data_IF_236098656706
#
_entry.id   IF_236098656706
#
_cell.length_a   1.000
_cell.length_b   1.000
_cell.length_c   1.000
_cell.angle_alpha   90.00
_cell.angle_beta   90.00
_cell.angle_gamma   90.00
#
_symmetry.space_group_name_H-M   'P 1'
#
loop_
_entity.id
_entity.type
_entity.pdbx_description
1 polymer ?
#
# COMPACT_ATOMS: atom_id res chain seq x y z
N UNK A 1 16.31 26.79 -11.01
CA UNK A 1 15.30 25.88 -11.83
C UNK A 1 15.71 24.57 -11.28
N UNK A 2 14.49 23.92 -10.60
CA UNK A 2 14.52 22.49 -10.49
C UNK A 2 13.69 21.77 -9.62
N UNK A 3 12.68 22.12 -8.75
CA UNK A 3 11.86 21.59 -7.93
C UNK A 3 10.13 21.45 -8.96
N UNK A 4 10.27 21.11 -9.81
CA UNK A 4 8.71 21.54 -11.07
C UNK A 4 8.27 20.10 -10.75
N UNK A 5 9.08 19.01 -10.59
CA UNK A 5 8.92 17.36 -10.70
C UNK A 5 8.54 16.96 -9.95
N UNK A 6 8.89 17.31 -8.49
CA UNK A 6 8.23 16.50 -7.34
C UNK A 6 7.06 17.69 -6.58
N UNK A 7 6.04 16.69 -6.56
CA UNK A 7 4.42 17.54 -5.95
C UNK A 7 4.53 16.94 -4.33
N UNK A 8 5.47 16.55 -3.90
CA UNK A 8 5.82 17.22 -2.14
C UNK A 8 7.43 16.49 -1.87
N UNK A 9 8.31 17.76 -1.81
CA UNK A 9 9.98 17.19 -1.47
C UNK A 9 10.43 16.68 -0.34
N UNK A 10 9.40 16.32 0.54
CA UNK A 10 10.00 15.71 2.17
C UNK A 10 10.61 14.50 1.88
N UNK A 11 10.93 14.26 3.03
CA UNK A 11 11.79 12.55 2.90
C UNK A 11 10.51 11.62 3.84
N UNK A 12 10.52 10.51 3.28
CA UNK A 12 10.18 9.71 4.48
C UNK A 12 11.04 8.65 5.48
N UNK A 13 10.88 7.64 6.42
CA UNK A 13 10.54 7.47 7.08
C UNK A 13 12.28 6.40 6.53
N UNK A 14 11.88 5.57 4.97
CA UNK A 14 12.92 4.82 4.88
C UNK A 14 14.53 5.83 4.00
N UNK A 15 14.27 6.87 4.24
CA UNK A 15 15.52 8.30 4.15
C UNK A 15 16.50 8.12 4.82
N UNK A 16 16.07 7.23 5.87
CA UNK A 16 17.57 7.65 7.21
C UNK A 16 16.73 6.47 8.31
N UNK A 17 16.10 5.55 8.09
CA UNK A 17 15.86 4.05 9.11
C UNK A 17 17.25 3.39 8.73
N UNK A 18 18.26 3.19 7.60
CA UNK A 18 19.20 1.99 6.97
C UNK A 18 20.47 3.01 7.11
N UNK A 19 20.90 3.98 7.65
CA UNK A 19 21.96 4.73 7.79
C UNK A 19 22.27 4.48 9.58
N UNK A 20 20.74 4.78 10.36
CA UNK A 20 21.17 4.10 11.84
C UNK A 20 21.22 2.63 12.07
N UNK A 21 20.59 1.43 11.06
CA UNK A 21 20.94 0.14 11.37
C UNK A 21 22.42 0.13 10.95
N UNK A 22 22.59 0.99 9.86
CA UNK A 22 24.32 0.38 9.24
C UNK A 22 25.16 1.11 10.41
N UNK A 23 25.03 2.29 11.25
CA UNK A 23 25.88 2.40 11.95
C UNK A 23 26.12 1.82 13.25
N UNK A 24 24.98 1.66 13.45
CA UNK A 24 25.24 0.55 14.71
C UNK A 24 25.74 -1.23 14.32
N UNK A 25 26.27 -1.29 12.77
CA UNK A 25 26.82 -2.37 12.79
C UNK A 25 26.10 -3.47 11.85
N UNK A 26 24.71 -3.08 11.64
CA UNK A 26 23.74 -4.16 10.66
C UNK A 26 24.02 -4.15 9.90
N UNK A 27 24.86 -4.78 8.60
CA UNK A 27 25.05 -4.50 7.22
C UNK A 27 24.51 -4.99 6.32
N UNK A 28 23.89 -5.88 6.86
CA UNK A 28 22.55 -7.35 5.72
C UNK A 28 21.98 -5.98 5.17
N UNK A 29 21.94 -5.73 4.83
CA UNK A 29 20.51 -5.11 4.12
C UNK A 29 18.98 -5.41 3.37
N UNK A 30 19.73 -7.14 2.85
CA UNK A 30 18.60 -7.88 2.27
C UNK A 30 17.80 -7.87 3.76
N UNK A 31 18.14 -8.18 4.75
CA UNK A 31 17.69 -8.64 5.98
C UNK A 31 16.88 -7.19 6.75
N UNK A 32 16.98 -5.98 6.41
CA UNK A 32 15.92 -4.49 6.61
C UNK A 32 14.72 -4.78 6.58
N UNK A 33 14.32 -6.20 5.62
CA UNK A 33 12.96 -6.17 5.36
C UNK A 33 12.16 -7.09 6.68
N UNK A 34 13.11 -7.50 7.07
CA UNK A 34 12.72 -8.64 8.26
C UNK A 34 12.34 -8.27 9.48
N UNK A 35 13.25 -6.58 9.58
CA UNK A 35 13.11 -5.91 10.61
C UNK A 35 11.95 -5.23 11.06
N UNK A 36 11.55 -4.69 9.52
CA UNK A 36 10.22 -4.06 8.97
C UNK A 36 9.04 -4.50 9.47
N UNK A 37 9.25 -6.13 9.26
CA UNK A 37 8.06 -7.43 9.02
C UNK A 37 7.75 -6.97 10.66
N UNK A 38 8.80 -7.27 11.35
CA UNK A 38 8.60 -7.29 12.58
C UNK A 38 7.83 -6.67 13.42
N UNK A 39 8.54 -4.74 13.05
CA UNK A 39 7.66 -3.70 13.72
C UNK A 39 5.90 -3.73 12.49
N UNK A 40 5.48 -4.32 11.85
CA UNK A 40 4.28 -4.22 10.80
C UNK A 40 3.67 -5.20 11.74
N UNK A 41 4.13 -6.44 12.21
CA UNK A 41 3.27 -7.46 13.09
C UNK A 41 2.77 -6.62 14.08
N UNK A 42 2.57 -5.52 14.52
CA UNK A 42 2.30 -4.76 16.29
C UNK A 42 1.06 -4.43 15.45
N UNK A 43 0.93 -3.87 14.47
CA UNK A 43 -0.20 -2.96 13.96
C UNK A 43 -0.94 -3.97 13.05
N UNK A 44 -0.50 -4.89 12.57
CA UNK A 44 -1.67 -5.57 11.50
C UNK A 44 -2.41 -6.72 12.34
N UNK A 45 -1.36 -7.30 13.66
CA UNK A 45 -2.31 -8.40 14.56
C UNK A 45 -3.78 -7.20 15.50
N UNK A 46 -3.09 -6.35 15.62
CA UNK A 46 -3.48 -5.24 16.42
C UNK A 46 -5.49 -5.13 15.91
N UNK A 47 -5.10 -4.54 14.87
CA UNK A 47 -6.06 -4.79 13.93
C UNK A 47 -7.23 -6.07 13.26
N UNK A 48 -6.40 -7.12 13.34
CA UNK A 48 -7.10 -8.31 13.26
C UNK A 48 -7.67 -8.52 14.50
N UNK A 49 -7.28 -8.21 15.33
CA UNK A 49 -8.02 -8.49 16.94
C UNK A 49 -9.51 -7.52 16.92
N UNK A 50 -9.11 -6.80 16.15
CA UNK A 50 -10.90 -5.69 16.40
C UNK A 50 -11.09 -6.35 14.98
N UNK A 51 -11.08 -6.63 13.21
CA UNK A 51 -11.45 -7.20 12.82
C UNK A 51 -12.42 -8.45 13.18
N UNK A 52 -11.75 -9.15 14.13
CA UNK A 52 -12.58 -10.26 14.39
C UNK A 52 -13.48 -10.18 15.59
N UNK A 53 -13.45 -9.30 16.68
CA UNK A 53 -14.18 -8.57 17.92
C UNK A 53 -15.85 -7.87 17.00
N UNK A 54 -15.29 -7.06 16.11
CA UNK A 54 -16.49 -6.98 15.36
C UNK A 54 -17.06 -7.93 14.16
N UNK A 55 -16.53 -8.60 14.22
CA UNK A 55 -17.16 -9.28 13.02
C UNK A 55 -17.00 -9.71 11.39
N UNK A 56 -16.27 -8.63 11.07
CA UNK A 56 -16.13 -8.40 9.70
C UNK A 56 -15.96 -9.17 8.25
N UNK A 57 -16.31 -9.31 7.87
CA UNK A 57 -17.00 -9.96 6.59
C UNK A 57 -15.52 -10.37 5.77
N UNK A 58 -15.67 -11.76 5.10
CA UNK A 58 -14.27 -12.07 4.34
C UNK A 58 -14.54 -10.35 2.99
N UNK A 59 -13.40 -10.26 2.86
CA UNK A 59 -13.17 -9.68 1.58
C UNK A 59 -12.88 -9.69 0.46
N UNK A 60 -13.81 -9.93 -0.35
CA UNK A 60 -14.03 -10.43 -2.00
C UNK A 60 -14.36 -9.22 -2.78
N UNK A 61 -13.32 -8.66 -3.50
CA UNK A 61 -13.60 -7.87 -4.54
C UNK A 61 -13.51 -8.19 -5.66
N UNK A 62 -15.00 -7.85 -6.71
CA UNK A 62 -14.76 -8.42 -8.28
C UNK A 62 -13.81 -8.01 -8.95
N UNK A 63 -12.99 -8.89 -9.48
CA UNK A 63 -12.34 -8.41 -10.47
C UNK A 63 -13.04 -8.75 -11.90
N UNK A 64 -12.31 -7.72 -12.60
CA UNK A 64 -12.86 -7.15 -14.38
C UNK A 64 -11.52 -7.25 -15.27
N UNK A 65 -12.35 -7.70 -16.42
CA UNK A 65 -11.36 -7.70 -17.45
C UNK A 65 -11.39 -6.15 -18.09
N UNK A 66 -10.11 -5.53 -18.75
CA UNK A 66 -10.03 -4.81 -19.57
C UNK A 66 -11.35 -4.66 -20.65
N UNK A 67 -11.48 -5.65 -21.27
CA UNK A 67 -12.86 -5.76 -22.23
C UNK A 67 -14.15 -5.38 -21.61
N UNK A 68 -14.34 -6.46 -20.30
CA UNK A 68 -15.74 -6.08 -19.68
C UNK A 68 -15.45 -5.01 -19.50
N UNK A 69 -14.61 -3.80 -19.22
CA UNK A 69 -14.88 -2.53 -18.62
C UNK A 69 -15.13 -1.63 -20.11
N UNK A 70 -14.24 -2.01 -21.38
CA UNK A 70 -14.73 -1.28 -22.45
C UNK A 70 -16.10 -1.59 -22.78
N UNK A 71 -17.30 -3.01 -22.84
CA UNK A 71 -18.49 -3.55 -22.92
C UNK A 71 -19.18 -2.28 -22.24
N UNK A 72 -18.60 -2.69 -20.42
CA UNK A 72 -19.58 -1.69 -19.78
C UNK A 72 -19.72 -0.33 -20.32
N UNK A 73 -18.50 0.50 -19.91
CA UNK A 73 -19.00 1.67 -20.82
C UNK A 73 -19.22 1.56 -22.17
N UNK A 74 -19.42 0.92 -23.27
CA UNK A 74 -19.73 1.12 -24.17
C UNK A 74 -21.85 1.14 -24.04
N UNK A 75 -21.87 -0.07 -23.46
CA UNK A 75 -23.68 -0.26 -23.19
C UNK A 75 -24.25 0.89 -22.08
N UNK A 76 -23.08 1.84 -21.34
CA UNK A 76 -24.24 2.89 -20.83
C UNK A 76 -23.30 4.18 -21.51
N UNK A 77 -22.98 4.32 -22.68
CA UNK A 77 -22.75 5.38 -23.60
C UNK A 77 -24.14 5.15 -24.25
N UNK A 78 -24.82 3.72 -24.16
CA UNK A 78 -25.88 3.75 -24.82
C UNK A 78 -26.93 3.90 -24.94
N UNK A 79 -27.29 3.39 -23.44
CA UNK A 79 -28.49 4.00 -22.01
C UNK A 79 -27.64 5.52 -21.50
N UNK A 80 -28.46 6.49 -22.51
CA UNK A 80 -27.42 7.75 -22.21
C UNK A 80 -28.19 8.29 -20.78
N UNK A 81 -27.41 8.91 -19.91
CA UNK A 81 -28.06 9.75 -18.96
C UNK A 81 -27.84 11.15 -20.06
N UNK A 82 -29.07 11.46 -19.97
CA UNK A 82 -29.38 12.77 -20.50
C UNK A 82 -29.57 13.63 -18.98
#
# INVERSE_FOLDING_TARGET
EGLRQVKHPWPNVDAHSGALLLHYGMTEYRFYTVLFGVSRALGVMAALCWSRALGMPLERPKSVTTNWVREFLAQNKEVGIN
#
